data_IF_901935043158
#
_entry.id   IF_901935043158
#
_cell.length_a   1.000
_cell.length_b   1.000
_cell.length_c   1.000
_cell.angle_alpha   90.00
_cell.angle_beta   90.00
_cell.angle_gamma   90.00
#
_symmetry.space_group_name_H-M   'P 1'
#
loop_
_entity.id
_entity.type
_entity.pdbx_description
1 polymer ?
#
# COMPACT_ATOMS: atom_id res chain seq x y z
N UNK A 1 -16.85 28.57 -1.11
CA UNK A 1 -17.23 30.19 -0.50
C UNK A 1 -18.21 29.94 0.47
N UNK A 2 -18.27 30.62 1.51
CA UNK A 2 -18.72 30.36 2.59
C UNK A 2 -20.49 31.22 2.24
N UNK A 3 -21.33 30.53 2.40
CA UNK A 3 -22.79 31.65 2.06
C UNK A 3 -23.18 32.01 3.62
N UNK A 4 -23.45 33.61 3.51
CA UNK A 4 -23.92 33.69 5.20
C UNK A 4 -24.63 33.06 5.87
N UNK A 5 -24.85 32.14 6.66
CA UNK A 5 -25.49 31.53 7.51
C UNK A 5 -26.11 30.05 7.54
N UNK A 6 -24.92 29.57 6.32
CA UNK A 6 -24.96 28.26 6.38
C UNK A 6 -24.18 27.62 7.55
N UNK A 7 -24.93 26.74 8.23
CA UNK A 7 -23.79 25.85 9.43
C UNK A 7 -22.52 24.74 8.45
N UNK A 8 -23.03 24.06 7.64
CA UNK A 8 -22.52 23.32 6.92
C UNK A 8 -21.87 23.55 5.54
N UNK A 9 -20.24 23.25 5.42
CA UNK A 9 -20.00 23.51 3.76
C UNK A 9 -19.51 21.94 3.23
N UNK A 10 -20.09 21.83 2.00
CA UNK A 10 -18.71 20.40 1.17
C UNK A 10 -18.04 21.07 0.30
N UNK A 11 -17.17 20.43 0.73
CA UNK A 11 -15.40 20.78 0.70
C UNK A 11 -14.87 19.63 0.05
N UNK A 12 -14.24 19.62 -1.25
CA UNK A 12 -13.20 18.35 -1.46
C UNK A 12 -11.29 19.06 -1.92
N UNK A 13 -11.12 17.77 -1.42
CA UNK A 13 -9.35 18.06 -1.99
C UNK A 13 -8.77 17.08 -1.11
N UNK A 14 -7.15 17.14 -1.34
CA UNK A 14 -6.86 15.87 -0.50
C UNK A 14 -6.62 16.42 0.64
N UNK A 15 -6.67 17.79 1.26
CA UNK A 15 -6.72 18.74 2.39
C UNK A 15 -7.58 17.93 2.91
N UNK A 16 -8.89 17.57 2.72
CA UNK A 16 -10.02 16.79 3.38
C UNK A 16 -9.41 15.46 3.79
N UNK A 17 -8.99 14.55 2.67
CA UNK A 17 -8.67 13.06 2.77
C UNK A 17 -7.99 13.21 3.45
N UNK A 18 -6.90 14.01 3.78
CA UNK A 18 -5.38 13.21 4.72
C UNK A 18 -6.10 13.10 6.04
N UNK A 19 -6.81 14.16 6.96
CA UNK A 19 -7.38 13.91 8.18
C UNK A 19 -7.66 13.18 8.20
N UNK A 20 -8.84 12.76 7.44
CA UNK A 20 -9.50 11.40 7.97
C UNK A 20 -8.91 10.16 8.05
N UNK A 21 -7.96 9.94 7.10
CA UNK A 21 -6.82 8.76 7.01
C UNK A 21 -6.41 9.07 8.08
N UNK A 22 -5.61 10.62 8.64
CA UNK A 22 -4.80 10.55 10.02
C UNK A 22 -5.79 10.16 10.95
N UNK A 23 -7.25 10.36 11.33
CA UNK A 23 -8.06 9.79 12.51
C UNK A 23 -8.19 8.09 12.03
N UNK A 24 -8.06 7.73 10.88
CA UNK A 24 -8.01 6.16 11.25
C UNK A 24 -6.83 5.50 11.47
N UNK A 25 -5.70 6.40 11.24
CA UNK A 25 -4.62 6.17 11.60
C UNK A 25 -4.44 5.75 13.49
N UNK A 26 -5.16 6.78 13.98
CA UNK A 26 -5.27 7.02 15.53
C UNK A 26 -5.85 6.09 15.58
N UNK A 27 -7.12 5.04 15.36
CA UNK A 27 -8.55 4.10 15.59
C UNK A 27 -7.07 2.85 15.42
N UNK A 28 -6.47 2.55 14.37
CA UNK A 28 -5.54 1.61 14.15
C UNK A 28 -4.17 2.09 15.33
N UNK A 29 -3.82 2.77 15.64
CA UNK A 29 -2.71 2.62 16.85
C UNK A 29 -2.93 2.38 18.02
N UNK A 30 -4.97 2.77 18.33
CA UNK A 30 -5.34 2.63 19.66
C UNK A 30 -5.27 1.00 19.43
N UNK A 31 -5.83 -0.10 18.49
CA UNK A 31 -6.20 -1.02 18.49
C UNK A 31 -4.61 -2.05 18.30
N UNK A 32 -3.75 -1.77 17.85
CA UNK A 32 -2.26 -2.29 17.59
C UNK A 32 -1.61 -0.89 18.00
N UNK A 33 -1.24 -0.92 19.41
CA UNK A 33 0.01 0.11 19.61
C UNK A 33 0.75 0.15 18.98
N UNK A 34 1.28 -1.72 18.74
CA UNK A 34 2.97 -2.16 18.70
C UNK A 34 2.86 -1.94 16.92
N UNK A 35 1.83 -1.52 16.02
CA UNK A 35 2.24 -1.50 14.92
C UNK A 35 2.96 -0.63 14.48
N UNK A 36 3.92 -0.57 13.39
CA UNK A 36 4.30 0.28 12.28
C UNK A 36 3.60 0.93 11.61
N UNK A 37 4.01 2.37 11.51
CA UNK A 37 3.03 3.33 10.72
C UNK A 37 3.19 1.99 9.21
N UNK A 38 4.05 1.73 8.56
CA UNK A 38 4.10 0.78 7.36
C UNK A 38 3.30 -0.45 7.39
N UNK A 39 2.74 -0.87 8.62
CA UNK A 39 1.74 -2.27 8.89
C UNK A 39 0.34 -1.55 8.58
N UNK A 40 0.13 -0.09 9.18
CA UNK A 40 -1.19 0.84 9.52
C UNK A 40 -1.47 1.14 7.97
N UNK A 41 -0.38 1.47 7.17
CA UNK A 41 -0.96 1.89 5.78
C UNK A 41 -0.98 0.57 4.89
N UNK A 42 -0.36 -0.45 5.36
CA UNK A 42 -0.17 -1.81 4.23
C UNK A 42 -1.88 -2.16 4.43
N UNK A 43 -2.36 -2.36 6.09
CA UNK A 43 -3.37 -2.74 6.12
C UNK A 43 -4.54 -1.98 5.54
N UNK A 44 -4.60 -0.19 5.64
CA UNK A 44 -5.52 0.43 4.98
C UNK A 44 -5.46 -0.11 3.29
N UNK A 45 -4.48 -0.05 2.93
CA UNK A 45 -4.08 -0.43 1.74
C UNK A 45 -4.79 -1.73 0.81
N UNK A 46 -4.65 -2.97 1.49
CA UNK A 46 -4.84 -3.94 1.31
C UNK A 46 -6.18 -4.84 1.55
N UNK A 47 -7.18 -3.81 2.52
CA UNK A 47 -8.39 -3.98 3.09
C UNK A 47 -9.62 -2.72 1.98
N UNK A 48 -8.83 -1.56 1.12
CA UNK A 48 -9.34 -1.19 0.93
C UNK A 48 -10.52 -1.82 -0.60
N UNK A 49 -11.59 -0.99 -0.50
CA UNK A 49 -12.48 -1.09 -1.61
C UNK A 49 -12.09 -0.93 -3.05
N UNK A 50 -11.90 -1.86 -3.98
CA UNK A 50 -11.16 -1.11 -5.30
C UNK A 50 -12.56 -1.25 -6.79
N UNK A 51 -13.71 -1.33 -6.30
CA UNK A 51 -14.28 -0.77 -7.31
C UNK A 51 -15.00 0.46 -7.24
N UNK A 52 -14.28 1.22 -7.48
CA UNK A 52 -14.43 2.32 -7.41
C UNK A 52 -14.96 3.11 -9.20
N UNK A 53 -15.46 3.97 -9.39
CA UNK A 53 -15.52 4.84 -10.54
C UNK A 53 -14.92 5.83 -10.99
N UNK A 54 -14.66 6.16 -11.74
CA UNK A 54 -13.80 6.95 -11.92
C UNK A 54 -14.87 8.54 -12.33
N UNK A 55 -14.39 9.81 -12.71
CA UNK A 55 -14.95 10.95 -12.40
C UNK A 55 -16.39 11.57 -13.71
N UNK A 56 -16.11 10.50 -14.72
CA UNK A 56 -17.42 10.07 -15.59
C UNK A 56 -18.53 9.22 -14.70
N UNK A 57 -18.26 8.85 -13.99
CA UNK A 57 -19.42 8.05 -13.43
C UNK A 57 -19.50 6.76 -13.87
N UNK A 58 -19.14 5.98 -14.90
CA UNK A 58 -19.04 5.16 -15.74
C UNK A 58 -18.30 4.37 -16.25
N UNK A 59 -17.04 4.92 -16.42
CA UNK A 59 -15.98 4.08 -16.38
C UNK A 59 -15.45 3.15 -14.76
N UNK A 60 -14.93 2.08 -14.55
CA UNK A 60 -13.84 2.03 -13.69
C UNK A 60 -12.62 3.19 -13.66
N UNK A 61 -11.99 3.38 -11.84
CA UNK A 61 -11.12 3.86 -12.13
C UNK A 61 -9.78 2.98 -12.14
N UNK A 62 -8.60 3.39 -12.67
CA UNK A 62 -7.26 2.74 -13.03
C UNK A 62 -6.99 2.68 -11.68
N UNK A 63 -5.71 2.22 -11.58
CA UNK A 63 -4.62 2.08 -9.94
C UNK A 63 -3.94 3.66 -10.36
N UNK A 64 -3.52 4.75 -11.32
CA UNK A 64 -3.10 5.93 -10.91
C UNK A 64 -4.34 6.80 -10.89
N UNK A 65 -6.01 6.88 -10.80
CA UNK A 65 -6.78 7.30 -10.44
C UNK A 65 -7.46 7.12 -8.96
N UNK A 66 -7.11 6.28 -8.95
CA UNK A 66 -7.92 5.46 -7.46
C UNK A 66 -6.65 4.96 -6.41
N UNK A 67 -5.31 4.77 -6.67
CA UNK A 67 -4.35 4.60 -5.61
C UNK A 67 -4.62 2.56 -5.38
N UNK A 68 -4.79 2.40 -3.93
CA UNK A 68 -5.14 0.92 -3.97
C UNK A 68 -6.89 1.12 -3.56
N UNK A 69 -7.48 2.00 -3.90
CA UNK A 69 -9.06 1.91 -3.49
C UNK A 69 -9.55 3.04 -2.90
N UNK A 70 -10.98 2.35 -2.57
CA UNK A 70 -11.19 3.65 -1.56
C UNK A 70 -11.29 3.07 -0.18
N UNK A 71 -11.06 3.61 0.65
CA UNK A 71 -10.79 3.27 2.45
C UNK A 71 -11.66 2.56 3.16
N UNK A 72 -11.66 1.49 3.26
CA UNK A 72 -13.11 0.46 3.90
C UNK A 72 -12.62 0.36 5.27
N UNK A 73 -12.66 0.88 6.29
CA UNK A 73 -12.90 0.52 7.67
C UNK A 73 -13.28 -0.67 8.60
N UNK A 74 -14.79 -0.91 7.84
CA UNK A 74 -15.63 -2.38 8.40
C UNK A 74 -15.66 -3.26 7.31
N UNK A 75 -15.23 -3.43 6.55
CA UNK A 75 -15.56 -4.20 5.13
C UNK A 75 -17.03 -4.18 4.95
N UNK A 76 -17.85 -2.81 4.73
CA UNK A 76 -19.23 -2.71 4.51
C UNK A 76 -19.44 -3.38 3.10
N UNK A 77 -18.78 -2.74 2.26
CA UNK A 77 -19.06 -3.22 0.72
C UNK A 77 -18.68 -4.60 -0.11
N UNK A 78 -17.58 -4.72 0.69
CA UNK A 78 -16.93 -6.33 0.29
C UNK A 78 -16.56 -7.22 1.98
N UNK A 79 -16.32 -8.33 1.63
CA UNK A 79 -15.95 -9.15 2.39
C UNK A 79 -14.38 -9.55 2.89
N UNK A 80 -13.34 -8.00 2.28
CA UNK A 80 -12.15 -8.25 2.37
C UNK A 80 -11.99 -7.85 4.27
N UNK A 81 -10.87 -8.17 4.49
CA UNK A 81 -10.15 -7.89 5.93
C UNK A 81 -10.75 -6.66 6.87
N UNK A 82 -11.23 -6.76 8.25
CA UNK A 82 -11.74 -5.53 8.41
C UNK A 82 -9.82 -4.64 8.15
N UNK A 83 -9.85 -3.23 8.67
CA UNK A 83 -8.31 -2.71 8.40
C UNK A 83 -7.77 -3.02 9.73
N UNK A 84 -8.53 -3.67 11.28
CA UNK A 84 -7.99 -4.08 11.88
C UNK A 84 -7.45 -5.31 12.14
N UNK A 85 -7.63 -6.12 10.90
CA UNK A 85 -7.89 -7.59 11.21
C UNK A 85 -7.29 -8.06 9.18
N UNK A 86 -6.28 -7.64 8.90
CA UNK A 86 -6.08 -7.75 7.52
C UNK A 86 -5.19 -9.36 6.75
N UNK A 87 -5.23 -9.78 7.79
CA UNK A 87 -4.46 -10.74 7.91
C UNK A 87 -2.93 -11.19 7.73
N UNK A 88 -2.38 -10.40 6.64
CA UNK A 88 -1.00 -10.12 6.23
C UNK A 88 -0.49 -8.22 6.14
N UNK A 89 0.16 -7.97 6.49
CA UNK A 89 0.93 -6.49 6.04
C UNK A 89 1.90 -6.95 5.19
N UNK A 90 2.62 -5.84 4.71
CA UNK A 90 4.05 -5.47 4.78
C UNK A 90 4.52 -4.57 5.27
N UNK A 91 5.50 -4.54 5.21
CA UNK A 91 6.42 -3.95 6.16
C UNK A 91 7.76 -3.07 5.75
N UNK A 92 8.29 -1.67 5.62
CA UNK A 92 9.13 -1.27 4.90
C UNK A 92 9.62 -0.56 6.09
N UNK A 93 10.88 -0.65 6.17
CA UNK A 93 11.49 0.04 7.50
C UNK A 93 12.03 1.59 7.33
N UNK A 94 13.28 1.94 7.92
CA UNK A 94 14.52 2.57 7.76
C UNK A 94 15.11 1.95 6.72
N UNK A 95 15.27 1.25 6.80
CA UNK A 95 16.99 0.42 5.93
C UNK A 95 16.16 0.39 4.41
N UNK A 96 15.05 0.17 4.12
CA UNK A 96 14.59 -0.10 2.82
C UNK A 96 14.09 1.26 2.16
N UNK A 97 13.84 2.45 2.81
CA UNK A 97 13.47 3.82 2.55
C UNK A 97 15.07 4.52 2.16
N UNK A 98 15.83 3.41 3.27
CA UNK A 98 18.07 4.38 3.13
C UNK A 98 17.91 3.67 1.21
N UNK A 99 18.16 2.26 1.11
CA UNK A 99 17.85 1.69 0.46
C UNK A 99 17.20 2.05 -0.79
N UNK A 100 16.17 2.58 -1.04
CA UNK A 100 15.13 2.70 -2.08
C UNK A 100 16.20 4.26 -2.39
N UNK A 101 16.53 5.04 -1.32
CA UNK A 101 17.20 6.79 -1.71
C UNK A 101 18.63 6.33 -2.46
N UNK A 102 19.20 5.38 -1.88
CA UNK A 102 20.57 4.50 -2.57
C UNK A 102 20.60 4.20 -4.26
N UNK A 103 19.72 3.57 -3.92
CA UNK A 103 18.82 2.93 -5.84
C UNK A 103 18.53 4.06 -6.80
N UNK A 104 18.34 5.58 -6.20
CA UNK A 104 18.43 6.53 -7.05
C UNK A 104 18.93 7.25 -7.42
N UNK A 105 20.11 7.28 -7.07
CA UNK A 105 20.85 8.37 -6.85
C UNK A 105 21.02 9.63 -6.77
N UNK A 106 20.26 9.95 -5.99
CA UNK A 106 20.27 11.46 -5.07
C UNK A 106 21.07 11.96 -4.57
N UNK A 107 22.95 11.00 -4.17
CA UNK A 107 23.63 11.85 -3.48
C UNK A 107 23.60 11.94 -1.82
N UNK A 108 22.26 11.56 -1.43
CA UNK A 108 21.92 11.59 0.08
C UNK A 108 23.07 11.02 0.55
N UNK A 109 23.20 9.76 0.76
CA UNK A 109 23.90 8.86 1.54
C UNK A 109 24.82 8.28 0.69
N UNK A 110 26.48 8.40 1.96
CA UNK A 110 27.41 7.65 1.20
C UNK A 110 27.61 6.37 0.26
N UNK A 111 28.40 6.59 -0.46
CA UNK A 111 28.50 5.17 -1.10
C UNK A 111 29.03 3.84 -0.02
N UNK A 112 29.68 4.11 0.92
CA UNK A 112 29.96 3.09 2.00
C UNK A 112 28.34 2.61 2.68
N UNK A 113 27.35 3.67 2.98
CA UNK A 113 26.37 3.22 3.32
C UNK A 113 25.59 2.49 2.28
N UNK A 114 25.26 2.84 0.94
CA UNK A 114 24.62 2.28 0.37
C UNK A 114 25.36 0.72 -0.40
N UNK A 115 26.56 0.41 -0.03
CA UNK A 115 27.26 -0.80 0.01
C UNK A 115 26.57 -1.55 0.84
N UNK A 116 27.20 -0.75 2.05
CA UNK A 116 26.76 -1.46 3.71
C UNK A 116 25.06 -2.45 3.21
N UNK A 117 24.19 -1.36 2.98
CA UNK A 117 22.51 -2.04 2.74
C UNK A 117 22.72 -3.08 1.65
N UNK A 118 23.29 -3.05 0.36
CA UNK A 118 23.65 -4.04 -0.66
C UNK A 118 24.24 -5.42 -0.01
N UNK A 119 25.36 -4.92 0.80
CA UNK A 119 25.88 -5.96 1.81
C UNK A 119 25.02 -7.35 2.10
N UNK A 120 23.61 -6.17 2.84
CA UNK A 120 22.43 -6.82 3.37
C UNK A 120 21.68 -7.61 2.72
N UNK A 121 21.53 -7.28 1.32
CA UNK A 121 20.39 -8.03 0.45
C UNK A 121 19.35 -7.25 0.27
N UNK A 122 19.34 -6.13 0.94
CA UNK A 122 18.32 -5.00 0.81
C UNK A 122 18.30 -4.45 -0.46
N UNK A 123 17.13 -5.15 -1.25
CA UNK A 123 17.23 -3.89 -2.45
C UNK A 123 16.96 -3.04 -2.67
N UNK A 124 17.20 -1.84 -3.92
CA UNK A 124 17.18 -0.68 -3.72
C UNK A 124 15.79 -0.29 -4.89
N UNK A 125 15.90 -1.05 -5.51
CA UNK A 125 15.11 -0.83 -6.89
C UNK A 125 13.57 -0.70 -6.28
N UNK A 126 13.12 0.44 -7.03
CA UNK A 126 11.70 1.28 -6.56
C UNK A 126 10.52 -0.10 -6.58
N UNK A 127 10.80 -0.64 -7.19
CA UNK A 127 9.73 -1.64 -7.34
C UNK A 127 9.46 -3.13 -6.47
N UNK A 128 10.84 -2.91 -5.83
CA UNK A 128 10.84 -4.18 -4.76
C UNK A 128 11.06 -3.20 -3.39
N UNK A 129 10.59 -1.92 -3.37
CA UNK A 129 10.05 -1.58 -1.69
C UNK A 129 9.02 -2.11 -1.31
N UNK A 130 9.22 -2.90 -0.56
CA UNK A 130 8.15 -3.83 0.45
C UNK A 130 6.67 -2.76 0.83
N UNK A 131 5.88 -2.67 -0.18
CA UNK A 131 4.86 -1.77 0.19
C UNK A 131 3.87 -2.47 -0.64
N UNK A 132 2.10 -2.71 -0.16
CA UNK A 132 1.48 -3.19 -0.78
C UNK A 132 1.08 -2.79 -2.59
N UNK A 133 1.42 -1.53 -2.77
CA UNK A 133 1.29 -1.85 -3.81
C UNK A 133 3.04 -1.84 -5.12
N UNK A 134 2.58 -2.18 -6.29
CA UNK A 134 4.08 -2.38 -6.99
C UNK A 134 3.62 -1.34 -8.45
N UNK A 135 4.81 -0.59 -8.65
CA UNK A 135 4.53 0.22 -9.88
C UNK A 135 6.13 -0.12 -10.47
N UNK A 136 5.87 -0.46 -11.82
CA UNK A 136 6.78 -1.34 -12.65
C UNK A 136 7.11 0.41 -13.97
N UNK A 137 7.75 1.20 -13.73
CA UNK A 137 7.77 2.51 -15.01
C UNK A 137 7.65 1.97 -16.40
N UNK A 138 8.58 1.29 -16.92
CA UNK A 138 8.84 0.68 -17.83
C UNK A 138 9.14 -1.03 -17.93
N UNK A 139 7.98 -1.87 -18.34
CA UNK A 139 8.36 -3.12 -18.71
C UNK A 139 8.84 -3.67 -19.97
N UNK A 140 10.31 -3.84 -19.91
CA UNK A 140 10.62 -4.09 -20.99
C UNK A 140 10.73 -5.81 -20.69
N UNK A 141 9.82 -7.12 -21.16
CA UNK A 141 9.99 -8.38 -21.56
C UNK A 141 9.30 -8.41 -19.95
N UNK A 142 10.04 -8.76 -18.55
CA UNK A 142 9.86 -9.25 -17.84
C UNK A 142 10.59 -8.86 -16.36
N UNK A 143 9.67 -8.58 -15.46
CA UNK A 143 10.19 -7.92 -14.30
C UNK A 143 10.03 -9.03 -12.83
N UNK A 144 10.98 -9.56 -12.07
CA UNK A 144 10.57 -10.25 -11.20
C UNK A 144 10.46 -9.09 -10.05
N UNK A 145 9.09 -9.13 -9.01
CA UNK A 145 9.36 -8.29 -7.72
C UNK A 145 9.10 -9.00 -6.55
N UNK A 146 9.93 -8.31 -5.56
CA UNK A 146 10.06 -9.53 -4.45
C UNK A 146 8.97 -9.18 -2.99
N UNK A 147 7.99 -9.46 -2.60
CA UNK A 147 7.53 -8.97 -1.29
C UNK A 147 7.99 -10.06 -0.29
N UNK A 148 7.97 -9.31 1.35
CA UNK A 148 7.36 -10.28 2.38
C UNK A 148 6.30 -9.26 2.90
N UNK A 149 5.88 -10.68 3.23
CA UNK A 149 4.29 -10.21 4.05
C UNK A 149 4.62 -11.06 5.57
N UNK A 150 3.96 -9.98 6.40
CA UNK A 150 4.20 -10.51 7.84
C UNK A 150 2.67 -10.81 8.32
N UNK A 151 2.45 -12.22 9.18
CA UNK A 151 0.54 -12.33 9.32
C UNK A 151 0.68 -11.89 10.53
N UNK A 152 -0.20 -11.11 10.60
CA UNK A 152 -0.61 -10.49 11.67
C UNK A 152 -2.40 -10.89 12.19
N UNK A 153 -2.57 -12.13 12.13
CA UNK A 153 -3.50 -13.23 12.70
C UNK A 153 -3.54 -13.25 13.71
N UNK A 154 -4.13 -13.50 14.85
CA UNK A 154 -4.28 -14.30 16.21
C UNK A 154 -3.95 -15.65 16.16
N UNK A 155 -4.06 -16.34 14.99
CA UNK A 155 -3.79 -17.86 14.57
C UNK A 155 -3.07 -17.92 13.47
N UNK A 156 -2.58 -19.35 13.79
CA UNK A 156 -1.61 -19.64 12.18
C UNK A 156 -2.53 -19.72 10.98
N UNK A 157 -2.46 -19.24 10.10
CA UNK A 157 -3.27 -19.14 8.88
C UNK A 157 -2.74 -19.67 7.87
N UNK A 158 -3.18 -20.05 6.68
CA UNK A 158 -2.34 -20.44 5.45
C UNK A 158 -3.23 -19.80 4.27
N UNK A 159 -2.09 -19.19 3.77
CA UNK A 159 -2.58 -18.06 2.16
C UNK A 159 -2.02 -19.08 1.03
N UNK A 160 -2.91 -18.38 0.47
CA UNK A 160 -3.18 -18.85 -0.96
C UNK A 160 -3.02 -17.28 -1.96
N UNK A 161 -2.38 -17.33 -2.91
CA UNK A 161 -2.48 -16.24 -3.70
C UNK A 161 -3.50 -16.30 -5.12
N UNK A 162 -4.15 -15.45 -5.31
CA UNK A 162 -4.72 -15.21 -6.28
C UNK A 162 -4.26 -14.21 -7.22
N UNK A 163 -4.12 -14.42 -8.22
CA UNK A 163 -3.80 -12.97 -9.56
C UNK A 163 -5.13 -13.24 -10.11
N UNK A 164 -4.94 -11.63 -10.24
CA UNK A 164 -6.01 -11.44 -11.64
C UNK A 164 -5.13 -9.89 -12.39
N UNK A 165 -4.65 -10.35 -13.34
CA UNK A 165 -3.45 -10.04 -14.49
C UNK A 165 -4.42 -9.06 -15.57
N UNK A 166 -3.90 -7.78 -15.87
CA UNK A 166 -4.85 -7.12 -16.67
C UNK A 166 -4.44 -7.86 -17.86
N UNK A 167 -5.58 -7.86 -18.89
CA UNK A 167 -5.15 -8.63 -20.25
C UNK A 167 -3.65 -7.86 -20.98
N UNK A 168 -3.25 -9.02 -21.78
CA UNK A 168 -1.82 -8.86 -22.19
C UNK A 168 -0.56 -8.97 -21.14
N UNK A 169 -1.22 -9.36 -19.76
CA UNK A 169 0.36 -9.73 -19.19
C UNK A 169 -0.04 -10.91 -18.21
N UNK A 170 1.32 -11.35 -18.17
CA UNK A 170 1.36 -12.99 -17.39
C UNK A 170 1.66 -12.34 -16.34
N UNK A 171 1.02 -13.17 -15.21
CA UNK A 171 1.79 -12.89 -13.87
C UNK A 171 2.12 -14.23 -13.17
N UNK A 172 2.98 -14.36 -12.51
CA UNK A 172 3.23 -15.77 -11.31
C UNK A 172 3.51 -14.97 -10.19
N UNK A 173 3.25 -16.11 -8.90
CA UNK A 173 3.25 -16.08 -7.62
C UNK A 173 3.83 -17.35 -7.20
N UNK A 174 5.52 -17.44 -6.65
CA UNK A 174 5.76 -18.08 -6.28
C UNK A 174 6.75 -17.63 -4.76
N UNK A 175 6.04 -18.17 -3.46
CA UNK A 175 5.42 -19.62 -3.46
C UNK A 175 3.73 -18.99 -3.52
N UNK A 176 3.11 -19.16 -3.87
CA UNK A 176 1.39 -19.53 -4.18
C UNK A 176 0.38 -19.82 -2.85
N UNK A 177 1.02 -20.77 -2.45
CA UNK A 177 0.58 -21.04 -0.87
C UNK A 177 2.17 -21.01 0.27
N UNK A 178 1.44 -20.77 1.41
CA UNK A 178 2.18 -20.34 2.26
C UNK A 178 1.60 -19.94 3.92
#
# INVERSE_FOLDING_TARGET
GDYPGQMFAAIAGTSMSSPQVAGIFALLKQAHPEWSPAAAKSALMTTAHQKVRDNDRVSMADPFDMGAGHVNPGGLWDKRGSIVQPGLVYEAGLFEYVALTCGQDWGIFTPGSCDFLEGLGIPSEAYNLNVASIGVGQLAGSQTVVRTVTSVADKGAKFRAKVEAPEGYDVTVTPNRF
#
